data_IF_224196353759
#
_entry.id   IF_224196353759
#
_cell.length_a   1.000
_cell.length_b   1.000
_cell.length_c   1.000
_cell.angle_alpha   90.00
_cell.angle_beta   90.00
_cell.angle_gamma   90.00
#
_symmetry.space_group_name_H-M   'P 1'
#
loop_
_entity.id
_entity.type
_entity.pdbx_description
1 polymer ?
#
# COMPACT_ATOMS: atom_id res chain seq x y z
N UNK A 1 25.91 -17.33 1.05
CA UNK A 1 24.71 -17.39 1.20
C UNK A 1 23.67 -17.03 -0.06
N UNK A 2 23.53 -18.11 -0.74
CA UNK A 2 23.18 -18.14 -1.79
C UNK A 2 22.29 -17.66 -2.15
N UNK A 3 21.77 -16.68 -3.15
CA UNK A 3 20.75 -16.03 -3.52
C UNK A 3 19.84 -16.50 -4.59
N UNK A 4 18.35 -16.81 -4.17
CA UNK A 4 17.54 -17.45 -4.51
C UNK A 4 17.66 -16.94 -6.29
N UNK A 5 17.89 -17.64 -6.97
CA UNK A 5 17.58 -17.55 -9.15
C UNK A 5 16.15 -17.76 -9.51
N UNK A 6 15.38 -16.70 -9.48
CA UNK A 6 13.87 -17.35 -10.05
C UNK A 6 13.89 -17.15 -11.73
N UNK A 7 14.39 -16.06 -12.45
CA UNK A 7 14.47 -16.35 -13.81
C UNK A 7 15.73 -15.81 -14.53
N UNK A 8 17.10 -16.60 -14.05
CA UNK A 8 18.23 -16.64 -14.82
C UNK A 8 18.95 -15.47 -15.36
N UNK A 9 18.51 -14.38 -14.75
CA UNK A 9 18.83 -12.66 -15.00
C UNK A 9 18.73 -12.26 -13.46
N UNK A 10 20.03 -11.26 -13.63
CA UNK A 10 20.17 -10.84 -11.83
C UNK A 10 18.98 -9.59 -11.93
N UNK A 11 19.24 -8.86 -12.85
CA UNK A 11 18.40 -7.75 -12.98
C UNK A 11 16.57 -8.09 -12.60
N UNK A 12 16.20 -9.33 -12.97
CA UNK A 12 14.93 -9.35 -13.02
C UNK A 12 14.76 -10.36 -11.71
N UNK A 13 15.67 -10.58 -11.23
CA UNK A 13 15.61 -11.58 -9.80
C UNK A 13 15.60 -10.16 -8.98
N UNK A 14 16.06 -9.41 -9.05
CA UNK A 14 16.61 -8.04 -8.13
C UNK A 14 14.78 -7.56 -8.17
N UNK A 15 14.55 -7.09 -9.00
CA UNK A 15 13.51 -6.59 -9.41
C UNK A 15 12.22 -7.57 -8.57
N UNK A 16 12.01 -8.75 -9.21
CA UNK A 16 11.01 -10.01 -8.30
C UNK A 16 11.10 -9.84 -6.93
N UNK A 17 11.96 -9.98 -5.93
CA UNK A 17 12.75 -9.36 -4.91
C UNK A 17 12.08 -8.35 -4.10
N UNK A 18 12.46 -7.11 -5.03
CA UNK A 18 11.44 -5.62 -4.51
C UNK A 18 10.08 -5.87 -4.53
N UNK A 19 9.41 -6.44 -5.86
CA UNK A 19 7.80 -6.44 -5.49
C UNK A 19 7.48 -7.86 -4.45
N UNK A 20 8.47 -8.81 -4.65
CA UNK A 20 7.99 -9.46 -2.98
C UNK A 20 8.26 -8.69 -1.81
N UNK A 21 9.15 -8.10 -1.36
CA UNK A 21 9.49 -7.26 -0.62
C UNK A 21 7.82 -6.45 -0.39
N UNK A 22 7.97 -5.22 -1.23
CA UNK A 22 6.37 -4.72 -1.24
C UNK A 22 5.02 -4.75 -1.19
N UNK A 23 4.95 -6.27 -1.78
CA UNK A 23 3.57 -6.97 -1.55
C UNK A 23 3.54 -7.67 -0.05
N UNK A 24 4.35 -7.68 0.39
CA UNK A 24 4.74 -8.00 2.12
C UNK A 24 4.61 -7.56 2.60
N UNK A 25 4.83 -5.87 2.72
CA UNK A 25 4.46 -4.66 3.52
C UNK A 25 3.13 -3.94 3.31
N UNK A 26 2.54 -4.31 2.10
CA UNK A 26 1.24 -4.07 1.92
C UNK A 26 0.65 -4.81 2.40
N UNK A 27 0.60 -6.15 2.48
CA UNK A 27 0.44 -7.43 3.34
C UNK A 27 0.01 -7.18 4.61
N UNK A 28 1.15 -6.72 5.56
CA UNK A 28 1.22 -6.10 7.19
C UNK A 28 0.18 -4.78 7.21
N UNK A 29 0.21 -3.58 6.20
CA UNK A 29 -1.05 -2.78 6.28
C UNK A 29 -1.95 -3.87 5.86
N UNK A 30 -2.15 -4.29 5.12
CA UNK A 30 -3.83 -4.94 4.92
C UNK A 30 -4.58 -5.85 6.58
N UNK A 31 -3.49 -6.36 6.72
CA UNK A 31 -3.58 -7.71 8.68
C UNK A 31 -4.14 -6.44 9.57
N UNK A 32 -2.96 -5.38 9.20
CA UNK A 32 -3.51 -3.93 10.37
C UNK A 32 -4.98 -3.49 9.81
N UNK A 33 -5.05 -2.83 9.11
CA UNK A 33 -6.27 -2.80 8.70
C UNK A 33 -7.99 -3.82 8.94
N UNK A 34 -7.63 -4.86 8.62
CA UNK A 34 -8.71 -6.06 9.22
C UNK A 34 -8.77 -6.16 10.52
N UNK A 35 -7.63 -5.98 11.39
CA UNK A 35 -8.02 -5.84 12.85
C UNK A 35 -8.62 -4.84 13.46
N UNK A 36 -8.07 -3.65 12.47
CA UNK A 36 -8.77 -2.47 13.34
C UNK A 36 -10.15 -2.04 13.05
N UNK A 37 -10.77 -3.09 11.17
CA UNK A 37 -11.75 -3.10 11.24
C UNK A 37 -12.61 -3.81 12.14
N UNK A 38 -12.25 -5.56 12.75
CA UNK A 38 -12.52 -6.26 14.04
C UNK A 38 -13.00 -5.34 15.01
N UNK A 39 -11.57 -4.66 15.50
CA UNK A 39 -11.82 -3.64 16.90
C UNK A 39 -13.26 -2.64 16.62
N UNK A 40 -13.23 -1.95 15.64
CA UNK A 40 -14.06 -1.25 15.88
C UNK A 40 -15.76 -1.35 15.36
N UNK A 41 -15.71 -3.16 14.52
CA UNK A 41 -16.89 -3.79 14.94
C UNK A 41 -17.42 -3.91 16.27
N UNK A 42 -16.77 -4.80 16.63
CA UNK A 42 -16.52 -5.38 18.43
C UNK A 42 -16.88 -3.96 19.47
N UNK A 43 -16.99 -2.95 18.23
CA UNK A 43 -17.67 -1.46 19.53
C UNK A 43 -18.69 -0.75 19.34
N UNK A 44 -19.51 -1.97 18.65
CA UNK A 44 -20.70 -0.44 17.19
C UNK A 44 -20.87 0.53 16.64
N UNK A 45 -19.21 0.52 16.47
CA UNK A 45 -19.09 2.15 15.65
C UNK A 45 -19.05 1.84 14.44
N UNK A 46 -18.76 0.70 13.71
CA UNK A 46 -18.51 0.65 12.23
C UNK A 46 -19.34 -0.99 12.00
N UNK A 47 -19.83 -1.31 10.98
CA UNK A 47 -20.04 -2.22 10.40
C UNK A 47 -18.72 -2.42 9.34
N UNK A 48 -18.56 -3.38 8.90
CA UNK A 48 -17.77 -4.13 7.70
C UNK A 48 -18.35 -3.68 6.30
N UNK A 49 -20.27 -3.43 5.97
CA UNK A 49 -20.03 -2.66 5.11
C UNK A 49 -20.15 -1.39 5.15
N UNK A 50 -19.65 -0.90 5.95
CA UNK A 50 -19.57 0.86 6.41
C UNK A 50 -18.20 1.21 5.34
N UNK A 51 -17.19 0.87 5.79
CA UNK A 51 -15.70 1.09 4.89
C UNK A 51 -16.19 0.86 3.68
N UNK A 52 -16.73 -0.08 2.98
CA UNK A 52 -16.84 -0.39 1.12
C UNK A 52 -18.11 0.62 0.70
N UNK A 53 -19.00 0.79 1.61
CA UNK A 53 -19.79 2.06 1.23
C UNK A 53 -19.83 3.33 1.59
N UNK A 54 -18.47 3.59 1.97
CA UNK A 54 -17.83 5.27 2.38
C UNK A 54 -17.52 6.19 1.23
N UNK A 55 -18.52 6.77 1.12
CA UNK A 55 -17.91 8.11 -0.05
C UNK A 55 -16.92 9.30 0.35
N UNK A 56 -15.95 9.23 -0.07
CA UNK A 56 -14.86 10.14 0.72
C UNK A 56 -15.42 11.28 0.76
N UNK A 57 -15.73 12.18 1.46
CA UNK A 57 -15.22 13.78 1.19
C UNK A 57 -14.57 14.02 0.02
N UNK A 58 -15.49 15.65 -0.21
CA UNK A 58 -14.29 16.55 -1.32
C UNK A 58 -12.93 16.25 -0.62
N UNK A 59 -12.93 16.90 0.71
CA UNK A 59 -11.49 17.50 1.23
C UNK A 59 -10.59 15.67 1.54
N UNK A 60 -11.48 14.98 1.92
CA UNK A 60 -10.53 13.90 2.37
C UNK A 60 -10.08 13.22 0.74
N UNK A 61 -10.82 12.84 -0.19
CA UNK A 61 -10.31 12.78 -1.30
C UNK A 61 -9.42 13.55 -2.02
N UNK A 62 -9.05 15.26 -1.40
CA UNK A 62 -7.53 15.99 -1.85
C UNK A 62 -7.03 15.30 -1.17
N UNK A 63 -6.75 14.69 0.22
CA UNK A 63 -5.81 14.22 1.02
C UNK A 63 -5.53 12.98 0.55
N UNK A 64 -6.08 12.01 0.14
CA UNK A 64 -6.03 10.64 -0.38
C UNK A 64 -5.60 10.77 -1.35
N UNK A 65 -5.46 11.80 -2.35
CA UNK A 65 -4.49 11.97 -4.08
C UNK A 65 -3.18 12.25 -3.27
N UNK A 66 -3.09 13.51 -2.60
CA UNK A 66 -1.95 13.73 -2.39
C UNK A 66 -0.83 12.62 -1.65
N UNK A 67 -1.30 11.62 -0.72
CA UNK A 67 -1.00 10.41 -0.01
C UNK A 67 -0.27 10.12 -1.17
N UNK A 68 -1.09 9.40 -2.20
CA UNK A 68 -1.03 8.48 -3.01
C UNK A 68 0.07 9.03 -4.41
N UNK A 69 -0.16 10.36 -4.64
CA UNK A 69 1.16 10.73 -5.20
C UNK A 69 2.15 10.83 -4.80
N UNK A 70 2.13 11.06 -3.41
CA UNK A 70 3.59 10.89 -2.23
C UNK A 70 4.43 9.48 -2.53
N UNK A 71 3.59 8.43 -2.00
CA UNK A 71 3.78 6.92 -2.39
C UNK A 71 4.53 7.01 -3.77
N UNK A 72 3.90 6.99 -4.53
CA UNK A 72 4.48 6.59 -5.96
C UNK A 72 5.75 7.49 -6.31
N UNK A 73 5.69 8.73 -6.23
CA UNK A 73 6.95 9.32 -5.76
C UNK A 73 8.31 8.52 -4.81
N UNK A 74 7.85 8.34 -4.22
CA UNK A 74 8.43 7.42 -3.25
C UNK A 74 9.31 6.05 -3.66
N UNK A 75 8.11 5.62 -4.31
CA UNK A 75 8.45 3.86 -4.85
C UNK A 75 9.23 4.63 -6.56
N UNK A 76 8.92 5.30 -7.45
CA UNK A 76 9.63 5.26 -8.21
C UNK A 76 10.80 6.30 -8.25
N UNK A 77 11.36 7.00 -7.42
CA UNK A 77 12.29 7.97 -6.92
C UNK A 77 12.40 8.99 -8.04
N UNK A 78 11.08 9.51 -8.71
CA UNK A 78 10.77 10.48 -9.10
C UNK A 78 12.03 11.82 -8.28
N UNK A 79 12.74 12.61 -8.71
CA UNK A 79 12.94 13.81 -8.41
C UNK A 79 12.15 14.57 -9.14
N UNK A 80 11.58 16.56 -8.17
CA UNK A 80 10.45 17.22 -9.03
C UNK A 80 11.25 17.39 -10.28
N UNK A 81 10.69 17.61 -11.30
CA UNK A 81 10.68 18.49 -12.67
C UNK A 81 9.93 19.45 -12.33
N UNK A 82 10.25 20.35 -11.43
CA UNK A 82 9.44 21.58 -11.58
C UNK A 82 9.50 22.26 -12.74
N UNK A 83 8.39 22.54 -13.54
CA UNK A 83 8.65 23.64 -14.50
C UNK A 83 7.83 25.04 -14.37
#
# INVERSE_FOLDING_TARGET
>A
MEVPKYLENATTDDLVRMIAGLAEELWVTKDRLLVLEEILAGKDLLSDSTVDEHLPSEQLQKVLQRERTRLIKRVFGAPEMDH
#
